data_IF_720351329390
#
_entry.id   IF_720351329390
#
_cell.length_a   1.000
_cell.length_b   1.000
_cell.length_c   1.000
_cell.angle_alpha   90.00
_cell.angle_beta   90.00
_cell.angle_gamma   90.00
#
_symmetry.space_group_name_H-M   'P 1'
#
loop_
_entity.id
_entity.type
_entity.pdbx_description
1 polymer ?
#
# COMPACT_ATOMS: atom_id res chain seq x y z
N UNK A 1 28.08 26.28 -15.10
CA UNK A 1 26.47 25.55 -15.96
C UNK A 1 25.63 25.43 -15.09
N UNK A 2 24.90 25.40 -15.92
CA UNK A 2 23.44 25.04 -15.11
C UNK A 2 23.19 23.99 -15.41
N UNK A 3 22.05 22.91 -14.58
CA UNK A 3 21.61 22.06 -14.92
C UNK A 3 21.70 20.67 -14.75
N UNK A 4 21.68 19.90 -13.98
CA UNK A 4 21.76 18.79 -14.38
C UNK A 4 21.28 17.70 -12.57
N UNK A 5 19.89 18.23 -12.06
CA UNK A 5 19.47 17.77 -10.92
C UNK A 5 17.86 17.93 -11.52
N UNK A 6 17.34 18.61 -12.26
CA UNK A 6 16.01 18.46 -12.54
C UNK A 6 15.43 17.28 -13.26
N UNK A 7 16.38 16.39 -14.04
CA UNK A 7 15.85 14.90 -14.56
C UNK A 7 15.59 13.49 -13.90
N UNK A 8 16.13 14.13 -12.50
CA UNK A 8 16.10 12.92 -11.73
C UNK A 8 14.76 12.98 -10.86
N UNK A 9 14.62 14.51 -10.53
CA UNK A 9 13.50 14.73 -9.95
C UNK A 9 11.98 14.38 -10.18
N UNK A 10 12.69 14.78 -11.98
CA UNK A 10 10.79 14.73 -12.70
C UNK A 10 10.58 13.27 -12.54
N UNK A 11 11.11 12.17 -12.89
CA UNK A 11 11.01 10.81 -12.72
C UNK A 11 10.41 10.46 -11.83
N UNK A 12 10.83 10.89 -10.56
CA UNK A 12 10.29 10.46 -9.63
C UNK A 12 9.43 11.53 -8.78
N UNK A 13 8.85 12.49 -9.35
CA UNK A 13 7.71 13.52 -9.26
C UNK A 13 6.43 12.70 -10.02
N UNK A 14 6.77 11.85 -11.06
CA UNK A 14 5.88 11.41 -12.71
C UNK A 14 5.41 9.84 -11.48
N UNK A 15 6.36 9.27 -11.12
CA UNK A 15 6.44 7.93 -10.19
C UNK A 15 5.25 8.44 -8.81
N UNK A 16 5.78 8.94 -8.09
CA UNK A 16 4.25 10.12 -7.15
C UNK A 16 3.31 9.74 -7.30
N UNK A 17 3.23 11.11 -8.94
CA UNK A 17 1.36 11.32 -9.15
C UNK A 17 1.21 10.20 -9.36
N UNK A 18 1.81 8.98 -10.18
CA UNK A 18 1.13 7.81 -10.46
C UNK A 18 0.66 6.46 -9.51
N UNK A 19 1.75 6.65 -8.67
CA UNK A 19 1.20 5.82 -7.47
C UNK A 19 0.02 6.48 -6.66
N UNK A 20 0.03 7.76 -6.44
CA UNK A 20 -0.84 8.43 -5.42
C UNK A 20 -2.30 8.11 -6.48
N UNK A 21 -2.39 8.31 -7.77
CA UNK A 21 -3.70 8.10 -8.81
C UNK A 21 -3.94 6.80 -8.35
N UNK A 22 -2.77 5.96 -8.88
CA UNK A 22 -3.68 4.65 -8.19
C UNK A 22 -4.23 3.95 -7.06
N UNK A 23 -3.62 4.27 -5.98
CA UNK A 23 -4.25 4.20 -4.46
C UNK A 23 -5.04 4.79 -4.30
N UNK A 24 -5.37 5.75 -5.60
CA UNK A 24 -6.72 6.56 -5.39
C UNK A 24 -8.08 6.00 -5.96
N UNK A 25 -7.48 4.98 -7.09
CA UNK A 25 -8.11 4.25 -8.06
C UNK A 25 -8.57 2.99 -7.04
N UNK A 26 -7.88 2.64 -6.02
CA UNK A 26 -7.77 1.84 -5.40
C UNK A 26 -8.87 1.49 -4.40
N UNK A 27 -8.76 2.85 -3.38
CA UNK A 27 -9.51 3.40 -2.57
C UNK A 27 -11.12 3.93 -2.98
N UNK A 28 -11.42 4.12 -4.46
CA UNK A 28 -12.46 4.28 -4.90
C UNK A 28 -12.96 3.13 -5.62
N UNK A 29 -12.42 1.67 -5.41
CA UNK A 29 -13.32 0.79 -5.94
C UNK A 29 -12.89 0.71 -7.62
N UNK A 30 -12.49 1.01 -8.01
CA UNK A 30 -12.63 2.03 -9.62
C UNK A 30 -11.40 0.81 -10.12
N UNK A 31 -10.43 -0.17 -9.46
CA UNK A 31 -9.30 -0.83 -9.72
C UNK A 31 -9.81 -2.36 -8.59
N UNK A 32 -9.28 -3.26 -8.84
CA UNK A 32 -9.75 -4.42 -7.77
C UNK A 32 -8.11 -4.36 -7.17
N UNK A 33 -8.28 -5.15 -6.04
CA UNK A 33 -6.78 -6.27 -5.64
C UNK A 33 -5.83 -6.05 -6.04
N UNK A 34 -6.18 -7.10 -7.10
CA UNK A 34 -5.44 -8.17 -8.11
C UNK A 34 -5.34 -7.27 -9.30
N UNK A 35 -5.89 -6.40 -9.98
CA UNK A 35 -5.73 -5.19 -10.45
C UNK A 35 -4.12 -3.97 -10.29
N UNK A 36 -4.71 -3.64 -8.83
CA UNK A 36 -3.30 -2.92 -8.37
C UNK A 36 -2.26 -3.91 -8.22
N UNK A 37 -2.57 -4.87 -7.66
CA UNK A 37 -1.07 -5.55 -7.55
C UNK A 37 -0.69 -5.80 -8.81
N UNK A 38 -1.08 -6.14 -9.86
CA UNK A 38 -0.89 -6.21 -11.41
C UNK A 38 -0.29 -5.05 -11.79
N UNK A 39 -0.81 -3.87 -11.71
CA UNK A 39 -0.25 -2.46 -12.01
C UNK A 39 0.95 -2.08 -11.57
N UNK A 40 1.31 -2.23 -10.15
CA UNK A 40 2.34 -1.83 -9.39
C UNK A 40 3.33 -2.99 -9.94
N UNK A 41 3.15 -3.78 -9.93
CA UNK A 41 4.44 -5.14 -10.25
C UNK A 41 5.26 -4.70 -11.45
N UNK A 42 4.42 -3.75 -12.56
CA UNK A 42 4.99 -3.34 -13.79
C UNK A 42 6.39 -2.30 -13.39
N UNK A 43 6.19 -1.94 -12.55
CA UNK A 43 6.91 -0.92 -11.99
C UNK A 43 7.88 -0.77 -10.64
N UNK A 44 7.53 -1.59 -10.16
CA UNK A 44 7.78 -2.36 -9.04
C UNK A 44 8.61 -3.82 -8.61
N UNK A 45 9.51 -4.17 -8.25
CA UNK A 45 9.77 -5.22 -8.48
C UNK A 45 10.15 -5.49 -6.82
N UNK A 46 9.52 -5.65 -6.44
CA UNK A 46 8.86 -6.21 -4.87
C UNK A 46 7.54 -7.12 -4.56
N UNK A 47 7.33 -8.26 -4.67
CA UNK A 47 5.94 -8.67 -4.24
C UNK A 47 4.74 -8.19 -3.46
N UNK A 48 5.34 -7.70 -2.15
CA UNK A 48 4.69 -7.27 -0.87
C UNK A 48 4.67 -5.42 -0.95
N UNK A 49 5.00 -4.88 -2.25
CA UNK A 49 4.95 -3.25 -2.23
C UNK A 49 3.55 -3.01 -2.08
N UNK A 50 2.45 -3.89 -2.29
CA UNK A 50 1.40 -3.58 -2.58
C UNK A 50 0.41 -3.79 -1.03
N UNK A 51 1.02 -4.50 -0.56
CA UNK A 51 0.47 -4.10 0.55
C UNK A 51 0.83 -3.51 1.48
N UNK A 52 2.38 -3.05 1.97
CA UNK A 52 3.32 -2.10 2.23
C UNK A 52 2.49 -0.70 1.83
N UNK A 53 2.41 0.02 0.84
CA UNK A 53 1.68 0.43 -0.15
C UNK A 53 0.71 1.37 0.94
N UNK A 54 -0.49 0.01 0.46
CA UNK A 54 -2.05 0.41 0.85
C UNK A 54 -2.04 0.69 2.33
N UNK A 55 -0.85 -0.19 3.13
CA UNK A 55 -0.76 -0.27 4.96
C UNK A 55 -0.53 1.18 5.24
N UNK A 56 0.37 1.90 4.58
CA UNK A 56 1.15 3.32 4.73
C UNK A 56 0.32 4.42 4.04
N UNK A 57 -0.82 3.85 2.74
CA UNK A 57 -1.29 5.30 2.75
C UNK A 57 -3.04 5.26 3.14
N UNK A 58 -3.65 3.88 4.35
CA UNK A 58 -4.65 4.22 5.12
C UNK A 58 -4.35 4.17 6.73
N UNK A 59 -2.98 4.26 6.86
CA UNK A 59 -2.74 4.39 8.28
C UNK A 59 -1.56 4.87 8.85
N UNK A 60 -1.47 5.35 9.82
CA UNK A 60 -0.07 6.15 10.47
C UNK A 60 1.01 5.10 10.86
N UNK A 61 0.98 3.91 10.58
CA UNK A 61 2.17 3.26 11.19
C UNK A 61 3.24 3.36 10.68
N UNK A 62 4.36 3.03 11.33
CA UNK A 62 5.65 2.92 10.69
C UNK A 62 5.93 2.05 9.77
N UNK A 63 6.97 2.27 9.30
CA UNK A 63 7.21 1.45 7.84
C UNK A 63 7.55 -0.21 8.21
N UNK A 64 8.14 -0.69 9.36
CA UNK A 64 8.32 -1.32 9.85
C UNK A 64 7.38 -2.42 10.32
N UNK A 65 6.32 -1.83 10.38
CA UNK A 65 4.56 -2.29 10.97
C UNK A 65 4.19 -2.39 9.73
N UNK A 66 4.44 -1.59 8.53
CA UNK A 66 3.71 -2.13 7.36
C UNK A 66 4.30 -3.34 6.29
N UNK A 67 5.65 -3.37 6.40
CA UNK A 67 6.41 -4.79 6.65
C UNK A 67 6.20 -5.85 6.94
N UNK A 68 5.70 -5.42 8.63
CA UNK A 68 5.01 -6.94 9.06
C UNK A 68 3.54 -7.42 8.70
N UNK A 69 3.04 -6.40 8.50
CA UNK A 69 1.85 -6.82 7.73
C UNK A 69 1.83 -7.79 6.38
N UNK A 70 2.40 -6.70 5.76
CA UNK A 70 2.54 -7.29 4.21
C UNK A 70 3.61 -8.62 4.35
N UNK A 71 4.77 -9.08 5.06
CA UNK A 71 4.93 -10.59 5.59
C UNK A 71 3.79 -11.80 6.01
N UNK A 72 2.74 -11.29 6.66
CA UNK A 72 1.90 -11.83 7.09
C UNK A 72 0.63 -12.09 6.02
N UNK A 73 0.82 -11.28 5.14
CA UNK A 73 -0.48 -11.83 4.11
C UNK A 73 0.29 -12.01 2.84
N UNK A 74 -0.78 -12.73 1.69
CA UNK A 74 -0.23 -12.99 0.76
C UNK A 74 -0.08 -12.39 -0.32
N UNK A 75 -1.33 -11.67 -0.44
CA UNK A 75 -1.91 -10.62 -1.42
C UNK A 75 -2.80 -9.79 -0.54
N UNK A 76 -3.39 -7.96 -1.18
CA UNK A 76 -4.60 -7.28 -0.98
C UNK A 76 -5.14 -8.29 -1.07
N UNK A 77 -5.78 -9.63 -1.85
CA UNK A 77 -7.05 -9.74 -1.66
C UNK A 77 -7.11 -10.54 -0.11
N UNK A 78 -6.01 -11.04 0.57
CA UNK A 78 -6.00 -11.83 1.50
C UNK A 78 -5.88 -11.10 3.05
N UNK A 79 -5.48 -9.54 2.56
CA UNK A 79 -5.53 -8.86 3.88
C UNK A 79 -7.04 -7.86 3.28
N UNK A 80 -7.68 -8.05 1.90
CA UNK A 80 -8.75 -7.65 2.52
C UNK A 80 -9.81 -8.33 2.50
N UNK A 81 -10.10 -9.91 2.86
CA UNK A 81 -10.48 -10.81 3.48
C UNK A 81 -10.17 -11.08 4.73
N UNK A 82 -9.22 -10.44 5.29
CA UNK A 82 -9.01 -10.25 7.04
C UNK A 82 -10.13 -10.29 7.99
N UNK A 83 -9.59 -10.65 9.27
CA UNK A 83 -10.59 -10.41 10.21
C UNK A 83 -9.05 -9.41 11.01
N UNK A 84 -10.18 -8.50 12.10
CA UNK A 84 -9.78 -8.06 13.28
C UNK A 84 -8.44 -8.81 14.18
N UNK A 85 -8.47 -9.88 14.34
CA UNK A 85 -7.66 -10.86 14.98
C UNK A 85 -6.81 -11.18 14.61
N UNK A 86 -6.40 -11.75 13.33
CA UNK A 86 -5.60 -11.88 12.56
C UNK A 86 -4.70 -10.51 12.16
N UNK A 87 -5.59 -9.62 12.39
CA UNK A 87 -4.81 -8.32 11.81
C UNK A 87 -4.06 -7.82 13.36
N UNK A 88 -4.34 -7.97 14.15
CA UNK A 88 -3.83 -7.72 15.44
C UNK A 88 -2.93 -8.53 16.14
N UNK A 89 -2.77 -9.69 15.31
CA UNK A 89 -1.78 -10.61 15.71
C UNK A 89 -0.39 -10.24 15.43
N UNK A 90 -0.32 -9.37 14.28
CA UNK A 90 0.63 -8.86 13.53
C UNK A 90 1.87 -7.74 14.69
N UNK A 91 3.09 -7.85 14.59
CA UNK A 91 3.39 -6.91 15.38
C UNK A 91 3.64 -5.75 14.90
N UNK A 92 3.03 -4.72 16.26
CA UNK A 92 3.26 -3.14 15.55
C UNK A 92 1.59 -2.57 15.59
N UNK A 93 0.87 -3.45 14.85
CA UNK A 93 -0.88 -3.76 14.82
C UNK A 93 -1.67 -3.38 16.09
N UNK A 94 -1.94 -2.15 16.25
CA UNK A 94 -3.08 -2.08 17.51
C UNK A 94 -4.37 -1.90 16.91
N UNK A 95 -5.09 -2.21 18.19
CA UNK A 95 -6.82 -2.17 17.99
C UNK A 95 -7.43 -1.09 16.90
N UNK A 96 -6.73 -0.09 17.21
CA UNK A 96 -6.99 0.81 16.26
C UNK A 96 -6.71 1.13 15.42
N UNK A 97 -5.56 0.89 14.98
CA UNK A 97 -4.93 0.24 13.30
C UNK A 97 -5.62 -0.41 12.63
N UNK A 98 -6.00 -1.83 13.54
CA UNK A 98 -6.93 -3.11 12.87
C UNK A 98 -8.23 -2.41 12.61
N UNK A 99 -8.92 -1.66 13.18
CA UNK A 99 -10.35 -1.15 13.13
C UNK A 99 -9.99 -0.04 11.50
N UNK A 100 -9.45 1.07 11.43
CA UNK A 100 -8.60 1.87 10.82
C UNK A 100 -8.78 1.02 9.28
N UNK A 101 -7.60 -0.06 9.54
CA UNK A 101 -7.27 -0.57 7.45
C UNK A 101 -8.94 -1.26 7.46
N UNK A 102 -9.52 -2.07 8.49
CA UNK A 102 -10.76 -3.09 8.35
C UNK A 102 -11.76 -2.28 7.65
N UNK A 103 -12.05 -0.55 8.40
CA UNK A 103 -12.81 0.60 8.00
C UNK A 103 -12.61 0.86 5.92
N UNK A 104 -11.15 0.73 5.72
CA UNK A 104 -10.76 0.98 4.62
C UNK A 104 -10.79 0.42 3.25
N UNK A 105 -10.65 -1.41 3.65
CA UNK A 105 -10.76 -1.94 3.06
C UNK A 105 -11.93 -2.75 3.05
N UNK A 106 -13.30 -2.41 3.48
CA UNK A 106 -14.47 -2.83 3.13
C UNK A 106 -15.55 -1.72 3.15
N UNK A 107 -14.99 -1.01 2.78
CA UNK A 107 -15.77 0.66 2.21
C UNK A 107 -16.26 0.13 0.53
#
# INVERSE_FOLDING_TARGET
MIGDTAVEDLDAELFQQWLARLIGEYERGETSATEFEQELARHIDDPNAGIEIIVEAFTDVDAATATAVATEYQSLNDLEATDRARLESVAGVDPSTADLLLERLHQ
#
